data_IF_165446303057
#
_entry.id   IF_165446303057
#
_cell.length_a   1.000
_cell.length_b   1.000
_cell.length_c   1.000
_cell.angle_alpha   90.00
_cell.angle_beta   90.00
_cell.angle_gamma   90.00
#
_symmetry.space_group_name_H-M   'P 1'
#
loop_
_entity.id
_entity.type
_entity.pdbx_description
1 polymer ?
#
# COMPACT_ATOMS: atom_id res chain seq x y z
N UNK A 1 -4.44 -15.93 12.04
CA UNK A 1 -3.23 -15.10 11.95
C UNK A 1 -3.11 -14.00 13.25
N UNK A 2 -2.10 -13.84 14.06
CA UNK A 2 -1.74 -13.47 14.72
C UNK A 2 -1.10 -11.85 14.22
N UNK A 3 -1.55 -10.56 14.66
CA UNK A 3 -0.90 -9.32 15.00
C UNK A 3 -0.12 -9.44 15.89
N UNK A 4 0.28 -8.61 15.42
CA UNK A 4 1.73 -8.06 17.13
C UNK A 4 1.08 -6.71 17.34
N UNK A 5 1.24 -6.15 18.80
CA UNK A 5 0.52 -5.09 19.25
C UNK A 5 0.59 -3.79 18.89
N UNK A 6 2.00 -3.85 17.76
CA UNK A 6 2.53 -3.04 17.40
C UNK A 6 1.41 -2.49 15.55
N UNK A 7 1.32 -3.86 15.13
CA UNK A 7 0.37 -3.91 14.21
C UNK A 7 -1.35 -3.84 14.27
N UNK A 8 -1.62 -4.23 15.26
CA UNK A 8 -2.69 -4.08 15.42
C UNK A 8 -3.16 -2.50 15.94
N UNK A 9 -2.22 -2.07 16.17
CA UNK A 9 -2.35 -0.49 16.70
C UNK A 9 -2.18 0.76 15.31
N UNK A 10 -1.39 0.36 14.44
CA UNK A 10 -0.85 0.47 13.13
C UNK A 10 -2.28 0.30 12.22
N UNK A 11 -2.78 -0.94 11.83
CA UNK A 11 -3.68 -1.04 11.19
C UNK A 11 -5.02 -0.98 11.07
N UNK A 12 -5.62 -0.60 12.82
CA UNK A 12 -7.04 -0.51 13.02
C UNK A 12 -7.60 0.92 12.47
N UNK A 13 -6.85 1.97 12.21
CA UNK A 13 -7.70 3.30 11.11
C UNK A 13 -8.06 2.74 9.91
N UNK A 14 -7.02 1.55 9.54
CA UNK A 14 -7.42 0.84 8.16
C UNK A 14 -8.52 -0.23 7.87
N UNK A 15 -8.75 -0.46 9.00
CA UNK A 15 -9.62 -1.54 8.99
C UNK A 15 -10.93 -0.73 9.62
N UNK A 16 -10.95 0.48 10.34
CA UNK A 16 -12.15 1.14 10.56
C UNK A 16 -12.65 1.83 8.99
N UNK A 17 -12.00 2.45 8.34
CA UNK A 17 -11.72 2.89 6.52
C UNK A 17 -12.50 1.55 6.22
N UNK A 18 -12.24 0.52 6.00
CA UNK A 18 -13.18 -1.14 5.61
C UNK A 18 -14.09 -1.25 6.02
N UNK A 19 -14.35 -0.84 7.28
CA UNK A 19 -15.72 -1.27 7.97
C UNK A 19 -16.87 -0.45 7.75
N UNK A 20 -15.94 0.97 7.55
CA UNK A 20 -17.05 2.31 6.96
C UNK A 20 -17.69 2.21 5.77
N UNK A 21 -17.14 1.76 4.53
CA UNK A 21 -17.21 1.62 3.53
C UNK A 21 -17.98 0.44 3.36
N UNK A 22 -17.75 -0.82 3.83
CA UNK A 22 -18.78 -1.78 3.83
C UNK A 22 -18.19 -2.08 2.50
N UNK A 23 -19.32 -3.58 2.26
CA UNK A 23 -19.40 -4.25 1.21
C UNK A 23 -20.30 -3.87 -0.07
N UNK A 24 -19.61 -3.56 -0.96
CA UNK A 24 -20.25 -3.12 -1.93
C UNK A 24 -19.79 -3.40 -3.54
N UNK A 25 -20.80 -3.92 -4.31
CA UNK A 25 -20.51 -5.12 -5.49
C UNK A 25 -19.44 -4.56 -6.58
N UNK A 26 -19.64 -3.00 -6.44
CA UNK A 26 -18.72 -2.24 -7.60
C UNK A 26 -17.43 -1.69 -7.29
N UNK A 27 -16.91 -1.82 -5.52
CA UNK A 27 -15.65 -1.48 -4.96
C UNK A 27 -14.70 -2.77 -5.27
N UNK A 28 -13.39 -2.54 -5.13
CA UNK A 28 -12.37 -3.88 -5.10
C UNK A 28 -12.30 -3.51 -3.21
N UNK A 29 -11.58 -4.75 -2.77
CA UNK A 29 -11.41 -5.13 -1.93
C UNK A 29 -10.23 -3.44 -1.30
N UNK A 30 -9.37 -4.26 -2.16
CA UNK A 30 -7.76 -3.44 -2.12
C UNK A 30 -7.58 -2.68 -3.39
N UNK A 31 -6.92 -1.51 -3.43
CA UNK A 31 -6.11 -1.03 -4.28
C UNK A 31 -4.59 -0.72 -3.96
N UNK A 32 -3.80 -1.99 -4.68
CA UNK A 32 -2.49 -1.41 -4.89
C UNK A 32 -1.56 -0.67 -5.24
N UNK A 33 -1.02 0.35 -4.89
CA UNK A 33 0.12 1.38 -5.25
C UNK A 33 1.29 0.55 -5.27
N UNK A 34 2.06 0.80 -6.76
CA UNK A 34 3.48 0.21 -6.18
C UNK A 34 4.09 1.13 -7.20
N UNK A 35 5.70 0.99 -7.55
CA UNK A 35 6.35 1.57 -8.59
C UNK A 35 6.29 1.03 -9.44
N UNK A 36 6.67 1.59 -10.82
CA UNK A 36 6.48 0.71 -12.29
C UNK A 36 7.63 -0.01 -12.07
N UNK A 37 8.67 0.20 -11.81
CA UNK A 37 9.60 -1.15 -11.76
C UNK A 37 9.17 -2.17 -11.22
N UNK A 38 8.58 -2.30 -10.04
CA UNK A 38 7.94 -3.63 -9.66
C UNK A 38 6.42 -4.10 -10.25
N UNK A 39 6.22 -3.59 -11.44
CA UNK A 39 5.29 -4.42 -11.85
C UNK A 39 5.01 -5.80 -11.84
N UNK A 40 6.44 -5.91 -12.20
CA UNK A 40 6.35 -7.68 -12.76
C UNK A 40 7.53 -8.30 -11.93
N UNK A 41 7.42 -8.15 -10.84
CA UNK A 41 8.26 -8.55 -9.60
C UNK A 41 7.09 -8.47 -8.54
N UNK A 42 8.02 -7.89 -7.64
CA UNK A 42 7.58 -7.99 -6.07
C UNK A 42 5.97 -7.29 -6.37
N UNK A 43 5.22 -6.52 -6.95
CA UNK A 43 3.76 -6.26 -7.23
C UNK A 43 3.14 -7.27 -7.13
N UNK A 44 3.41 -7.94 -8.86
CA UNK A 44 2.83 -8.61 -9.38
C UNK A 44 2.60 -10.08 -7.94
N UNK A 45 4.09 -10.60 -7.35
CA UNK A 45 3.65 -11.43 -6.67
C UNK A 45 2.88 -11.08 -5.64
N UNK A 46 2.87 -9.77 -4.90
CA UNK A 46 1.92 -9.65 -3.79
C UNK A 46 0.47 -9.29 -3.96
N UNK A 47 0.03 -8.90 -5.41
CA UNK A 47 -1.05 -9.21 -5.90
C UNK A 47 -1.91 -10.90 -5.90
N UNK A 48 -1.28 -11.69 -6.41
CA UNK A 48 -1.48 -12.47 -6.21
C UNK A 48 -1.52 -13.42 -5.40
N UNK A 49 -0.53 -13.46 -4.55
CA UNK A 49 -0.93 -13.90 -3.10
C UNK A 49 -2.43 -13.48 -2.42
N UNK A 50 -2.45 -12.18 -3.20
CA UNK A 50 -3.79 -11.61 -2.60
C UNK A 50 -4.69 -12.17 -2.75
N UNK A 51 -4.94 -12.00 -4.50
CA UNK A 51 -6.39 -12.77 -5.08
C UNK A 51 -6.36 -14.61 -4.86
N UNK A 52 -5.14 -14.78 -4.16
CA UNK A 52 -5.10 -16.26 -3.50
C UNK A 52 -5.81 -16.46 -2.25
N UNK A 53 -5.44 -15.61 -1.33
CA UNK A 53 -6.67 -15.18 -0.31
C UNK A 53 -8.13 -14.74 -0.12
N UNK A 54 -8.30 -14.54 -1.62
CA UNK A 54 -9.95 -14.08 -2.11
C UNK A 54 -9.98 -12.48 -1.80
N UNK A 55 -8.97 -12.08 -1.91
CA UNK A 55 -9.16 -9.97 -2.21
C UNK A 55 -9.13 -9.90 -2.98
N UNK A 56 -10.17 -8.88 -3.73
CA UNK A 56 -10.42 -8.47 -5.27
C UNK A 56 -9.41 -7.02 -5.09
N UNK A 57 -8.48 -7.17 -6.15
CA UNK A 57 -6.82 -6.47 -6.21
C UNK A 57 -7.53 -5.03 -7.60
N UNK A 58 -7.46 -4.10 -6.95
CA UNK A 58 -7.19 -3.10 -8.10
C UNK A 58 -6.01 -2.76 -8.62
N UNK A 59 -5.17 -3.78 -9.48
CA UNK A 59 -3.66 -3.66 -9.31
C UNK A 59 -3.49 -2.70 -10.86
N UNK A 60 -2.68 -1.58 -10.42
CA UNK A 60 -2.79 -1.23 -11.79
C UNK A 60 -1.25 -0.94 -12.67
N UNK A 61 -1.23 -1.56 -13.77
CA UNK A 61 -0.21 -1.81 -14.65
C UNK A 61 0.18 -0.62 -15.26
N UNK A 62 -0.56 0.62 -15.31
CA UNK A 62 0.13 1.88 -15.73
C UNK A 62 1.15 2.50 -15.28
N UNK A 63 2.10 3.09 -16.14
CA UNK A 63 3.06 3.59 -15.35
C UNK A 63 2.66 5.08 -14.91
N UNK A 64 3.30 5.16 -13.50
CA UNK A 64 3.11 6.57 -13.10
C UNK A 64 4.39 7.33 -13.25
N UNK A 65 4.30 7.48 -14.69
CA UNK A 65 5.92 8.51 -14.92
C UNK A 65 5.10 10.00 -15.50
N UNK A 66 5.93 10.52 -15.77
CA UNK A 66 6.19 11.15 -16.60
C UNK A 66 4.96 11.91 -17.10
N UNK A 67 4.33 13.07 -16.53
CA UNK A 67 3.34 13.47 -17.62
C UNK A 67 1.52 13.26 -16.42
N UNK A 68 1.91 12.31 -16.31
CA UNK A 68 0.88 11.60 -15.41
C UNK A 68 0.60 11.70 -13.87
N UNK A 69 -0.49 12.59 -13.40
CA UNK A 69 -0.40 12.76 -12.41
C UNK A 69 -0.50 11.50 -11.36
N UNK A 70 0.51 11.18 -10.13
CA UNK A 70 0.72 10.21 -9.65
C UNK A 70 -0.87 10.07 -8.59
N UNK A 71 -0.85 11.44 -8.07
CA UNK A 71 -2.14 11.21 -7.45
C UNK A 71 -3.36 11.03 -8.10
N UNK A 72 -3.77 11.54 -9.18
CA UNK A 72 -4.97 11.62 -10.00
C UNK A 72 -4.83 9.74 -10.19
N UNK A 73 -3.79 8.82 -10.76
CA UNK A 73 -4.18 7.70 -10.64
C UNK A 73 -4.41 6.82 -9.02
N UNK A 74 -3.93 7.47 -7.79
CA UNK A 74 -4.29 6.94 -6.80
C UNK A 74 -5.43 7.01 -6.27
N UNK A 75 -6.11 8.49 -6.69
CA UNK A 75 -7.19 8.92 -6.30
C UNK A 75 -8.52 8.20 -6.83
N UNK A 76 -8.30 7.70 -8.26
CA UNK A 76 -9.24 6.80 -9.45
C UNK A 76 -8.82 5.56 -8.50
N UNK A 77 -8.08 4.61 -8.02
CA UNK A 77 -8.04 3.90 -7.21
C UNK A 77 -8.20 3.94 -6.31
N UNK A 78 -8.32 4.86 -4.87
CA UNK A 78 -9.04 4.79 -3.73
C UNK A 78 -10.54 4.59 -4.24
N UNK A 79 -11.34 5.60 -5.02
CA UNK A 79 -12.10 5.93 -4.83
C UNK A 79 -12.96 4.35 -5.53
N UNK A 80 -12.52 3.39 -5.78
CA UNK A 80 -13.05 2.21 -6.57
C UNK A 80 -12.58 1.18 -5.53
N UNK A 81 -11.90 1.54 -4.63
CA UNK A 81 -11.73 0.66 -3.27
C UNK A 81 -12.15 0.81 -2.28
N UNK A 82 -12.24 -0.02 -1.32
CA UNK A 82 -12.69 0.10 0.43
C UNK A 82 -11.27 0.51 0.78
N UNK A 83 -10.15 0.13 0.65
CA UNK A 83 -9.18 0.59 1.35
C UNK A 83 -7.18 0.73 0.08
N UNK A 84 -6.67 1.17 0.18
CA UNK A 84 -5.37 1.38 -0.38
C UNK A 84 -4.11 0.51 0.19
N UNK A 85 -3.35 0.50 -0.32
CA UNK A 85 -1.65 -0.84 0.25
C UNK A 85 -0.47 0.14 -0.87
N UNK A 86 0.16 1.11 -0.11
CA UNK A 86 1.35 1.52 -1.02
C UNK A 86 2.48 0.59 -0.60
N UNK A 87 3.18 0.15 -1.63
CA UNK A 87 4.13 -0.76 -1.40
C UNK A 87 5.58 -0.26 -1.55
N UNK A 88 6.18 -0.17 -0.63
CA UNK A 88 7.51 0.64 -0.48
C UNK A 88 8.71 0.23 -0.37
N UNK A 89 9.29 0.67 -1.70
CA UNK A 89 10.63 -0.74 -2.01
C UNK A 89 11.84 0.62 -2.67
N UNK A 90 12.66 0.16 -3.08
CA UNK A 90 13.65 1.22 -3.70
C UNK A 90 13.41 1.57 -4.68
N UNK A 91 12.85 0.63 -5.82
CA UNK A 91 12.31 1.55 -6.61
C UNK A 91 11.36 2.88 -6.35
N UNK A 92 10.19 2.39 -5.68
CA UNK A 92 9.24 3.43 -5.16
C UNK A 92 10.07 4.78 -4.40
N UNK A 93 11.25 5.09 -3.58
CA UNK A 93 11.85 5.65 -2.89
C UNK A 93 12.55 6.04 -3.76
N UNK A 94 13.19 5.81 -4.86
CA UNK A 94 14.32 6.19 -6.38
C UNK A 94 13.12 7.24 -7.24
N UNK A 95 11.66 6.86 -7.05
CA UNK A 95 10.76 8.05 -7.79
C UNK A 95 10.45 9.10 -7.13
N UNK A 96 10.39 9.29 -5.49
CA UNK A 96 9.76 9.92 -4.84
C UNK A 96 10.96 11.03 -4.86
N UNK A 97 12.08 10.51 -4.78
CA UNK A 97 13.59 11.38 -4.36
C UNK A 97 13.76 11.90 -5.89
N UNK A 98 13.93 11.38 -7.13
CA UNK A 98 14.01 11.99 -8.26
C UNK A 98 13.27 12.25 -9.13
N UNK A 99 11.92 12.16 -9.38
CA UNK A 99 11.23 12.09 -10.38
C UNK A 99 9.57 13.45 -10.18
N UNK A 100 9.13 13.86 -8.94
CA UNK A 100 8.31 14.86 -8.72
C UNK A 100 6.98 14.27 -8.69
N UNK A 101 7.56 12.95 -7.99
CA UNK A 101 6.03 12.54 -6.86
C UNK A 101 6.28 12.80 -5.88
N UNK A 102 5.17 14.08 -5.41
CA UNK A 102 5.76 14.45 -4.15
C UNK A 102 5.25 13.66 -2.79
N UNK A 103 6.71 13.72 -2.25
CA UNK A 103 6.38 13.01 -0.79
C UNK A 103 5.52 13.59 0.12
N UNK A 104 5.27 15.03 -0.08
CA UNK A 104 4.29 15.39 1.06
C UNK A 104 2.75 15.12 0.63
N UNK A 105 2.60 14.67 -0.54
CA UNK A 105 1.21 14.94 -1.00
C UNK A 105 0.90 12.81 -1.26
N UNK A 106 1.87 12.23 -0.81
CA UNK A 106 1.79 10.37 -0.33
C UNK A 106 1.91 10.92 0.62
N UNK A 107 2.47 11.61 1.48
CA UNK A 107 1.96 11.21 3.09
C UNK A 107 1.06 11.68 4.08
N UNK A 108 0.61 12.57 2.93
CA UNK A 108 -0.93 13.54 3.11
C UNK A 108 -2.13 11.98 2.76
N UNK A 109 -1.82 11.44 2.15
CA UNK A 109 -3.16 9.81 2.28
C UNK A 109 -2.34 8.90 3.12
N UNK A 110 -1.45 8.70 3.62
CA UNK A 110 -0.96 8.10 4.51
C UNK A 110 -1.74 8.36 5.85
N UNK A 111 -1.09 10.15 6.15
CA UNK A 111 -1.78 10.69 7.12
C UNK A 111 -3.55 10.68 7.47
N UNK A 112 -3.93 10.41 6.53
CA UNK A 112 -5.39 10.21 6.31
C UNK A 112 -6.56 8.65 6.15
N UNK A 113 -5.06 7.63 6.60
CA UNK A 113 -5.36 5.97 6.86
C UNK A 113 -5.91 5.36 5.74
N UNK A 114 -5.70 6.23 4.04
CA UNK A 114 -6.04 5.78 2.74
C UNK A 114 -5.31 4.65 2.34
N UNK A 115 -3.85 4.71 2.89
CA UNK A 115 -3.18 3.73 1.96
C UNK A 115 -1.92 2.97 3.45
N UNK A 116 -2.40 1.78 3.52
CA UNK A 116 -1.18 0.75 4.68
C UNK A 116 -0.16 0.72 3.93
N UNK A 117 1.10 0.92 4.65
CA UNK A 117 2.36 1.17 3.94
C UNK A 117 2.98 -0.29 4.32
N UNK A 118 3.77 -0.76 3.23
CA UNK A 118 4.14 -2.46 3.25
C UNK A 118 5.14 -1.74 2.84
N UNK A 119 6.60 -2.40 3.59
CA UNK A 119 8.25 -1.99 3.55
C UNK A 119 8.77 -3.19 2.77
N UNK A 120 9.30 -3.60 1.74
CA UNK A 120 10.10 -4.46 0.94
C UNK A 120 11.45 -4.16 0.83
N UNK A 121 12.06 -4.65 0.95
CA UNK A 121 13.48 -4.55 0.24
C UNK A 121 14.44 -2.83 0.68
N UNK A 122 14.03 -2.48 2.02
CA UNK A 122 14.46 -1.61 2.22
C UNK A 122 14.43 -1.27 3.93
N UNK A 123 14.72 -0.64 4.59
CA UNK A 123 14.56 -0.14 5.77
C UNK A 123 14.03 1.53 5.91
N UNK A 124 13.02 1.23 7.52
CA UNK A 124 13.19 2.20 7.43
C UNK A 124 13.70 3.70 7.83
N UNK A 125 15.02 3.57 8.11
CA UNK A 125 16.44 4.51 8.20
C UNK A 125 15.90 4.87 6.82
N UNK A 126 16.52 4.02 5.76
CA UNK A 126 16.40 4.39 3.94
C UNK A 126 15.39 5.16 4.20
N UNK A 127 13.95 4.70 3.87
CA UNK A 127 13.02 5.48 4.11
C UNK A 127 13.27 6.86 4.52
N UNK A 128 13.25 6.91 5.27
CA UNK A 128 13.31 8.54 6.66
C UNK A 128 14.28 9.09 5.90
N UNK A 129 15.37 8.88 5.33
CA UNK A 129 16.68 9.62 4.31
C UNK A 129 15.73 10.08 3.18
N UNK A 130 15.09 9.05 2.78
CA UNK A 130 14.11 9.66 1.54
C UNK A 130 13.10 10.77 1.78
N UNK A 131 12.60 9.91 2.40
CA UNK A 131 11.18 10.60 3.27
C UNK A 131 11.04 10.83 4.55
N UNK A 132 10.99 11.37 5.34
CA UNK A 132 11.13 11.55 6.47
C UNK A 132 8.94 11.80 6.71
N UNK A 133 8.28 11.83 6.24
CA UNK A 133 7.05 12.20 6.10
C UNK A 133 6.59 10.53 6.24
N UNK A 134 7.08 9.90 4.86
CA UNK A 134 7.20 8.45 4.66
C UNK A 134 7.06 7.73 5.74
N UNK A 135 8.46 7.71 6.16
CA UNK A 135 8.37 7.12 7.53
C UNK A 135 7.85 7.18 8.72
N UNK A 136 7.17 8.02 9.17
CA UNK A 136 6.57 8.56 10.20
C UNK A 136 4.99 7.79 10.50
N UNK A 137 4.90 6.69 9.11
CA UNK A 137 3.51 6.01 9.08
C UNK A 137 4.09 4.48 9.25
N UNK A 138 3.82 3.53 10.20
CA UNK A 138 3.99 1.89 10.65
C UNK A 138 2.95 1.72 9.81
N UNK A 139 3.29 0.24 9.01
CA UNK A 139 2.43 -0.37 8.76
C UNK A 139 3.06 -2.00 9.11
N UNK A 140 3.48 -2.69 7.76
CA UNK A 140 3.96 -3.95 7.40
C UNK A 140 4.89 -3.95 7.08
N UNK A 141 6.25 -5.20 7.24
CA UNK A 141 7.27 -5.20 6.65
C UNK A 141 7.93 -6.34 6.69
N UNK A 142 7.90 -6.51 5.44
CA UNK A 142 8.36 -7.94 4.71
C UNK A 142 10.00 -8.49 5.42
N UNK A 143 10.59 -7.64 5.82
CA UNK A 143 11.41 -7.97 7.12
C UNK A 143 10.92 -9.00 8.37
N UNK A 144 9.96 -8.43 9.02
CA UNK A 144 9.22 -9.56 9.72
C UNK A 144 8.69 -10.13 9.70
N UNK A 145 7.57 -10.24 8.69
CA UNK A 145 6.66 -11.42 8.56
C UNK A 145 7.02 -11.44 6.52
N UNK A 146 7.02 -12.50 6.06
CA UNK A 146 7.17 -13.00 4.78
C UNK A 146 5.88 -12.35 4.18
N UNK A 147 6.27 -12.63 3.02
CA UNK A 147 5.27 -12.02 2.08
C UNK A 147 3.87 -12.34 1.74
N UNK A 148 3.72 -14.14 2.13
CA UNK A 148 2.82 -14.61 1.82
C UNK A 148 1.77 -14.82 3.37
N UNK A 149 2.60 -14.03 4.47
CA UNK A 149 1.89 -13.99 5.84
C UNK A 149 1.30 -12.52 5.27
N UNK A 150 2.15 -11.57 5.12
CA UNK A 150 1.42 -10.27 4.98
C UNK A 150 0.32 -9.87 4.01
N UNK A 151 0.16 -10.41 2.92
CA UNK A 151 -1.03 -11.22 2.82
C UNK A 151 -1.95 -11.99 3.33
N UNK A 152 -2.06 -12.82 3.88
CA UNK A 152 -2.81 -13.13 5.03
C UNK A 152 -3.66 -12.09 5.88
N UNK A 153 -2.51 -11.60 6.18
CA UNK A 153 -2.64 -10.07 7.23
C UNK A 153 -3.64 -9.41 6.87
N UNK A 154 -3.18 -8.86 5.29
CA UNK A 154 -3.98 -7.87 4.50
C UNK A 154 -5.27 -8.34 4.37
N UNK A 155 -5.65 -9.87 4.13
CA UNK A 155 -6.61 -10.57 3.90
C UNK A 155 -7.96 -10.00 4.73
N UNK A 156 -7.89 -10.94 5.99
CA UNK A 156 -7.95 -10.51 7.33
C UNK A 156 -8.70 -9.11 7.31
N UNK A 157 -7.76 -8.10 7.39
CA UNK A 157 -7.71 -6.68 7.49
C UNK A 157 -9.47 -6.56 6.30
N UNK A 158 -9.26 -6.77 5.23
CA UNK A 158 -10.30 -6.32 4.56
C UNK A 158 -11.34 -7.85 4.55
N UNK A 159 -11.85 -8.34 5.17
CA UNK A 159 -12.48 -9.70 5.16
C UNK A 159 -13.56 -8.97 5.55
N UNK A 160 -14.79 -8.27 5.52
CA UNK A 160 -15.84 -7.55 6.59
C UNK A 160 -16.91 -7.94 5.71
#
# INVERSE_FOLDING_TARGET
MTYTPDQVRALTPYRSTVESRGQQPELRDLFLCHAWDDRRDVATQLNDLLEAEGVSVWFSEKDILLGQPFMREIDRGLAKSRTGLVLITPALLQRVDNRGVSDKELSELLARDLLIPVVHGTTYDEVRNVSPLLASRNGLNTAEDSMEVIAIKIAELVSV
#
